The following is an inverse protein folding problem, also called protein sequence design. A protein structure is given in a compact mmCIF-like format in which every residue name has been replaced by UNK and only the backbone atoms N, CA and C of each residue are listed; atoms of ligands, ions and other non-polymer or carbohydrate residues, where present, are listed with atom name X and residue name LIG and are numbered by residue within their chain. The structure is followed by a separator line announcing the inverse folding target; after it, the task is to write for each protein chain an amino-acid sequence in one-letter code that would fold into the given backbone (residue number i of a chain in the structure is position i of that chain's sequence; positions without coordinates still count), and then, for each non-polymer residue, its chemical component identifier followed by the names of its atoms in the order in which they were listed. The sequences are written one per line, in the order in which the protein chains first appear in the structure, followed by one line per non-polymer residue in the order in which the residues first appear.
data_IF_187192845769
#
_entry.id   IF_187192845769
#
_cell.length_a   1.000
_cell.length_b   1.000
_cell.length_c   1.000
_cell.angle_alpha   90.00
_cell.angle_beta   90.00
_cell.angle_gamma   90.00
#
_symmetry.space_group_name_H-M   'P 1'
#
loop_
_entity.id
_entity.type
_entity.pdbx_description
1 polymer ?
#
# COMPACT_ATOMS: atom_id res chain seq x y z
N UNK A 1 45.40 33.02 38.22
CA UNK A 1 43.54 33.43 38.10
C UNK A 1 43.05 34.30 37.29
N UNK A 2 42.97 34.24 36.03
CA UNK A 2 42.46 35.00 35.23
C UNK A 2 41.54 34.10 34.48
N UNK A 3 40.60 34.45 34.60
CA UNK A 3 38.84 33.97 34.07
C UNK A 3 38.65 35.09 32.71
N UNK A 4 39.15 34.50 31.55
CA UNK A 4 39.03 35.03 30.22
C UNK A 4 37.73 35.08 29.87
N UNK A 5 36.75 35.80 30.06
CA UNK A 5 35.20 35.47 29.39
C UNK A 5 34.93 35.70 28.25
N UNK A 6 35.14 34.41 27.24
CA UNK A 6 35.12 34.33 26.12
C UNK A 6 33.49 34.73 25.62
N UNK A 7 33.16 35.33 25.41
CA UNK A 7 31.77 35.59 24.71
C UNK A 7 31.56 34.77 23.28
N UNK A 8 30.32 33.35 23.59
CA UNK A 8 30.26 32.61 22.76
C UNK A 8 29.34 33.28 21.57
N UNK A 9 29.41 34.07 20.16
CA UNK A 9 28.82 34.56 19.23
C UNK A 9 27.64 33.44 18.65
N UNK A 10 26.24 33.17 18.97
CA UNK A 10 25.38 32.64 19.11
C UNK A 10 25.51 32.49 17.44
N UNK A 11 25.91 31.60 16.76
CA UNK A 11 25.63 31.57 14.78
C UNK A 11 24.13 31.29 14.81
N UNK A 12 23.34 32.36 14.51
CA UNK A 12 21.66 32.17 14.58
C UNK A 12 22.08 31.63 12.55
N UNK A 13 21.85 30.11 12.74
CA UNK A 13 21.82 29.24 11.88
C UNK A 13 20.24 29.76 10.73
N UNK A 14 19.76 30.59 10.30
CA UNK A 14 19.18 31.29 9.25
C UNK A 14 18.92 29.80 8.42
N UNK A 15 17.83 28.76 8.93
CA UNK A 15 17.20 27.44 8.34
C UNK A 15 16.41 27.89 7.62
N UNK A 16 16.52 28.68 6.20
CA UNK A 16 15.92 28.97 5.06
C UNK A 16 14.41 27.59 4.95
N UNK A 17 13.77 28.01 5.49
CA UNK A 17 12.84 26.79 5.54
C UNK A 17 12.66 27.27 4.03
N UNK A 18 12.38 26.49 3.04
CA UNK A 18 11.91 25.75 2.16
C UNK A 18 10.30 25.51 1.90
N UNK A 19 10.22 26.39 1.44
CA UNK A 19 8.42 26.66 1.14
C UNK A 19 8.04 25.46 0.69
N UNK A 20 7.48 24.47 1.86
CA UNK A 20 7.45 23.06 1.32
C UNK A 20 5.72 23.43 0.20
N UNK A 21 6.68 23.21 -1.28
CA UNK A 21 5.70 23.36 -2.31
C UNK A 21 4.91 21.80 -1.58
N UNK A 22 3.78 22.03 -0.87
CA UNK A 22 2.72 20.73 -1.27
C UNK A 22 1.96 20.26 -2.12
N UNK A 23 3.23 19.70 -2.44
CA UNK A 23 2.97 18.86 -3.95
C UNK A 23 1.26 17.96 -3.49
N UNK A 24 1.05 18.06 -4.34
CA UNK A 24 -0.46 17.68 -4.60
C UNK A 24 -0.21 16.05 -4.54
N UNK A 25 -0.39 15.42 -3.46
CA UNK A 25 -0.62 14.39 -3.58
C UNK A 25 -1.72 13.84 -4.36
N UNK A 26 -1.21 13.44 -5.54
CA UNK A 26 -2.41 13.07 -6.45
C UNK A 26 -3.14 11.79 -5.89
N UNK A 27 -4.42 12.20 -5.71
CA UNK A 27 -5.22 10.84 -5.43
C UNK A 27 -4.60 9.43 -6.32
N UNK A 28 -4.31 8.99 -7.73
CA UNK A 28 -3.20 8.57 -7.88
C UNK A 28 -2.44 7.67 -6.96
N UNK A 29 -1.39 9.37 -6.70
CA UNK A 29 -0.38 8.46 -5.67
C UNK A 29 -0.96 7.67 -4.13
N UNK A 30 -1.96 8.05 -3.62
CA UNK A 30 -2.68 7.96 -2.33
C UNK A 30 -3.11 6.11 -2.92
N UNK A 31 -3.78 6.45 -4.25
CA UNK A 31 -4.30 4.69 -4.11
C UNK A 31 -3.43 3.58 -4.50
N UNK A 32 -2.10 3.84 -5.46
CA UNK A 32 -1.08 3.38 -5.62
C UNK A 32 -0.49 2.78 -4.45
N UNK A 33 -0.19 3.85 -3.01
CA UNK A 33 -0.01 3.46 -1.56
C UNK A 33 -0.83 2.48 -1.09
N UNK A 34 -1.66 2.38 -1.33
CA UNK A 34 -3.25 1.70 -0.95
C UNK A 34 -3.62 0.16 -1.51
N UNK A 35 -3.03 0.06 -2.93
CA UNK A 35 -3.24 -0.69 -3.25
C UNK A 35 -1.92 -1.83 -3.31
N UNK A 36 -0.85 -1.36 -2.81
CA UNK A 36 0.41 -1.62 -2.52
C UNK A 36 0.40 -2.37 -1.11
N UNK A 37 -0.16 -1.71 -0.15
CA UNK A 37 -0.46 -2.15 1.46
C UNK A 37 -1.63 -3.07 0.82
N UNK A 38 -2.70 -2.91 0.22
CA UNK A 38 -3.74 -4.49 0.83
C UNK A 38 -2.69 -5.36 0.07
N UNK A 39 -1.93 -5.19 -1.08
CA UNK A 39 -1.18 -6.53 -1.30
C UNK A 39 0.09 -7.20 -0.64
N UNK A 40 0.82 -6.32 0.68
CA UNK A 40 1.51 -6.56 1.29
C UNK A 40 0.81 -7.09 2.54
N UNK A 41 -0.47 -7.14 3.17
CA UNK A 41 -1.53 -7.36 4.22
C UNK A 41 -2.03 -8.62 3.76
N UNK A 42 -2.48 -8.96 2.62
CA UNK A 42 -2.44 -10.36 1.62
C UNK A 42 -1.92 -11.23 1.79
N UNK A 43 -0.39 -10.94 1.11
CA UNK A 43 0.85 -12.06 1.48
C UNK A 43 1.16 -12.07 2.76
N UNK A 44 0.70 -11.03 3.93
CA UNK A 44 1.21 -11.30 5.07
C UNK A 44 -0.10 -12.49 5.97
N UNK A 45 -1.42 -12.10 5.11
CA UNK A 45 -2.87 -13.22 5.62
C UNK A 45 -2.25 -14.51 5.43
N UNK A 46 -2.23 -14.68 3.80
CA UNK A 46 -1.78 -15.89 3.39
C UNK A 46 -0.91 -17.02 3.88
N UNK A 47 0.12 -15.88 4.55
CA UNK A 47 1.56 -16.74 5.70
C UNK A 47 0.88 -16.81 6.79
N UNK A 48 0.19 -16.50 7.37
CA UNK A 48 -0.47 -16.74 9.13
C UNK A 48 -1.45 -17.90 8.73
N UNK A 49 -2.36 -17.51 7.90
CA UNK A 49 -3.21 -18.80 7.20
C UNK A 49 -2.58 -20.14 6.74
N UNK A 50 -1.46 -20.26 6.35
CA UNK A 50 -0.81 -21.33 6.41
C UNK A 50 0.07 -21.67 7.18
N UNK A 51 0.45 -20.61 8.08
CA UNK A 51 1.05 -21.40 9.07
C UNK A 51 -0.01 -21.93 10.23
N UNK A 52 -1.42 -21.16 10.50
CA UNK A 52 -2.06 -21.65 11.35
C UNK A 52 -2.54 -23.20 10.81
N UNK A 53 -3.12 -23.00 9.80
CA UNK A 53 -3.30 -24.55 9.08
C UNK A 53 -2.38 -25.57 9.71
N UNK A 54 -1.20 -25.16 8.93
CA UNK A 54 -0.14 -26.31 9.30
C UNK A 54 -0.03 -27.11 10.59
N UNK A 55 0.07 -25.96 11.81
CA UNK A 55 -0.17 -25.54 13.12
C UNK A 55 -1.31 -26.77 13.56
N UNK A 56 -2.38 -26.47 13.17
CA UNK A 56 -3.63 -26.60 13.30
C UNK A 56 -3.48 -28.64 12.93
N UNK A 57 -2.88 -28.62 11.56
CA UNK A 57 -2.73 -30.17 10.99
C UNK A 57 -2.13 -31.26 11.89
N UNK A 58 -0.63 -30.18 12.58
CA UNK A 58 0.06 -30.95 13.39
C UNK A 58 -0.55 -31.39 14.63
N UNK A 59 -1.50 -30.43 15.20
CA UNK A 59 -1.73 -30.70 16.74
C UNK A 59 -2.98 -31.82 16.04
N UNK A 60 -4.10 -32.25 15.15
CA UNK A 60 -4.75 -33.47 15.01
C UNK A 60 -3.50 -34.56 14.69
N UNK A 61 -2.41 -34.20 14.09
CA UNK A 61 -1.85 -35.67 13.55
C UNK A 61 -1.60 -36.20 15.10
N UNK A 62 -0.91 -34.94 16.21
CA UNK A 62 -0.27 -36.19 17.25
C UNK A 62 -1.60 -35.83 18.37
N UNK A 63 -2.43 -35.42 18.34
CA UNK A 63 -3.70 -36.26 18.78
C UNK A 63 -4.38 -37.75 17.90
N UNK A 64 -4.34 -37.60 17.04
CA UNK A 64 -4.56 -39.13 16.25
C UNK A 64 -3.36 -40.53 16.80
N UNK A 65 -1.76 -39.71 16.97
CA UNK A 65 -0.84 -40.58 17.40
C UNK A 65 -0.88 -41.25 18.72
N UNK A 66 -1.81 -39.95 19.59
CA UNK A 66 -1.75 -40.32 21.10
C UNK A 66 -3.09 -41.30 21.22
N UNK A 67 -4.00 -41.08 19.82
CA UNK A 67 -5.34 -42.23 19.92
C UNK A 67 -4.86 -43.86 19.75
N UNK A 68 -3.81 -44.09 18.80
CA UNK A 68 -3.31 -44.82 18.37
C UNK A 68 -2.50 -45.65 19.67
N UNK A 69 -1.70 -44.70 20.28
CA UNK A 69 -1.09 -45.56 21.70
C UNK A 69 -1.63 -45.99 22.50
N UNK A 70 -3.02 -45.10 22.63
CA UNK A 70 -4.15 -45.44 24.11
C UNK A 70 -5.01 -46.72 23.29
N UNK A 71 -4.89 -46.99 22.22
CA UNK A 71 -6.10 -47.55 21.69
C UNK A 71 -5.29 -49.09 21.97
N UNK A 72 -3.80 -49.40 21.70
CA UNK A 72 -3.05 -50.21 21.46
C UNK A 72 -3.47 -51.02 23.19
N UNK A 73 -2.77 -49.87 24.27
CA UNK A 73 -2.81 -50.11 25.06
C UNK A 73 -4.43 -50.76 25.56
N UNK A 74 -5.43 -50.26 25.55
CA UNK A 74 -6.58 -50.77 25.80
C UNK A 74 -6.74 -52.10 24.98
N UNK A 75 -6.45 -52.49 24.07
CA UNK A 75 -5.94 -54.01 23.34
C UNK A 75 -4.96 -55.11 24.04
N UNK A 76 -4.25 -54.57 24.87
CA UNK A 76 -3.71 -54.96 25.51
C UNK A 76 -3.90 -55.40 27.03
N UNK A 77 -4.64 -54.25 27.50
CA UNK A 77 -5.02 -54.62 28.68
C UNK A 77 -6.64 -55.39 28.44
N UNK A 78 -7.38 -55.92 27.28
CA UNK A 78 -8.65 -56.47 27.14
C UNK A 78 -8.03 -57.89 26.86
N UNK A 79 -6.76 -58.26 26.39
CA UNK A 79 -6.14 -59.29 26.25
C UNK A 79 -5.67 -59.94 27.68
N UNK A 80 -5.53 -58.93 28.46
CA UNK A 80 -5.14 -59.25 30.06
C UNK A 80 -5.68 -60.00 30.93
N UNK A 81 -7.12 -59.00 31.03
CA UNK A 81 -8.47 -59.23 31.03
C UNK A 81 -8.85 -60.82 30.93
N UNK A 82 -9.18 -61.28 29.42
CA UNK A 82 -8.91 -62.30 28.97
C UNK A 82 -8.47 -63.31 29.30
N UNK A 83 -7.47 -63.15 29.84
CA UNK A 83 -6.02 -64.10 29.97
C UNK A 83 -6.26 -64.71 31.49
N UNK A 84 -6.46 -63.24 32.48
CA UNK A 84 -7.05 -63.55 33.70
C UNK A 84 -8.34 -64.28 33.98
N UNK A 85 -9.13 -64.20 32.98
CA UNK A 85 -10.36 -64.95 33.65
C UNK A 85 -10.58 -66.18 32.76
N UNK A 86 -9.81 -66.51 31.92
CA UNK A 86 -9.83 -67.92 31.82
C UNK A 86 -9.07 -68.18 32.85
N UNK A 87 -8.01 -68.13 33.92
CA UNK A 87 -7.14 -68.87 34.80
C UNK A 87 -8.28 -68.65 35.70
N UNK A 88 -8.84 -67.90 35.98
CA UNK A 88 -10.29 -67.57 37.16
C UNK A 88 -11.37 -68.71 37.01
N UNK A 89 -11.69 -68.98 36.24
CA UNK A 89 -12.19 -69.80 35.58
C UNK A 89 -11.37 -71.69 35.61
N UNK A 90 -10.51 -72.04 35.31
CA UNK A 90 -9.78 -72.85 35.96
C UNK A 90 -9.44 -73.50 36.60
N UNK A 91 -8.78 -72.01 38.22
CA UNK A 91 -9.07 -72.78 38.99
C UNK A 91 -9.23 -71.44 39.51
N UNK A 92 -10.37 -71.09 40.40
CA UNK A 92 -10.44 -69.80 41.03
C UNK A 92 -9.84 -70.15 42.57
N UNK A 93 -9.08 -69.01 43.17
CA UNK A 93 -8.18 -68.75 43.96
C UNK A 93 -8.27 -67.29 44.57
N UNK A 94 -8.47 -66.75 45.62
CA UNK A 94 -8.57 -65.39 46.26
C UNK A 94 -7.38 -64.58 45.19
N UNK A 95 -6.58 -65.14 44.95
CA UNK A 95 -4.87 -64.12 44.83
C UNK A 95 -5.44 -63.99 43.10
N UNK A 96 -6.25 -65.36 42.35
CA UNK A 96 -6.62 -64.95 40.80
C UNK A 96 -7.67 -63.89 41.13
N UNK A 97 -8.51 -63.68 41.73
CA UNK A 97 -9.85 -63.14 41.91
C UNK A 97 -9.54 -61.77 41.86
N UNK A 98 -8.28 -61.26 42.99
CA UNK A 98 -7.41 -60.06 43.12
C UNK A 98 -6.90 -59.83 41.47
N UNK A 99 -6.67 -60.56 41.15
CA UNK A 99 -5.63 -60.24 39.55
C UNK A 99 -6.63 -59.52 38.49
N UNK A 100 -8.00 -60.52 38.93
CA UNK A 100 -9.16 -60.07 38.05
C UNK A 100 -9.58 -58.97 38.14
N UNK A 101 -10.01 -58.36 39.17
CA UNK A 101 -10.33 -56.81 39.44
C UNK A 101 -8.98 -56.00 39.34
N UNK A 102 -7.74 -56.39 39.92
CA UNK A 102 -6.87 -55.34 39.18
C UNK A 102 -6.92 -55.00 37.45
N UNK A 103 -6.71 -56.21 36.79
CA UNK A 103 -7.27 -55.84 35.43
C UNK A 103 -8.68 -55.63 34.39
N UNK A 104 -9.53 -55.87 36.05
CA UNK A 104 -10.68 -54.93 35.17
C UNK A 104 -10.02 -53.03 35.41
N UNK A 105 -9.97 -53.06 36.79
CA UNK A 105 -9.51 -52.03 36.71
C UNK A 105 -8.52 -51.12 35.46
N UNK A 106 -7.44 -52.01 35.60
CA UNK A 106 -6.67 -51.45 34.03
C UNK A 106 -7.16 -51.28 32.50
N UNK A 107 -8.49 -51.77 32.52
CA UNK A 107 -9.03 -51.89 31.15
C UNK A 107 -10.08 -50.55 31.53
N UNK A 108 -10.69 -50.33 32.74
CA UNK A 108 -11.25 -49.06 32.73
C UNK A 108 -10.87 -47.89 32.79
N UNK A 109 -9.22 -48.04 33.32
CA UNK A 109 -8.43 -46.65 33.45
C UNK A 109 -8.16 -46.56 31.74
N UNK A 110 -7.57 -47.35 30.77
CA UNK A 110 -7.62 -47.62 29.58
C UNK A 110 -8.83 -47.18 28.91
N UNK A 111 -9.80 -47.48 28.71
CA UNK A 111 -11.02 -46.90 28.26
C UNK A 111 -11.68 -45.29 28.38
N UNK A 112 -11.49 -44.95 29.48
CA UNK A 112 -11.05 -43.38 30.30
C UNK A 112 -10.23 -42.72 29.93
N UNK A 113 -8.98 -43.16 29.51
CA UNK A 113 -7.86 -42.46 28.67
C UNK A 113 -8.45 -42.50 26.94
N UNK A 114 -8.75 -43.70 26.68
CA UNK A 114 -8.82 -43.72 24.65
C UNK A 114 -9.98 -42.74 24.86
N UNK A 115 -11.30 -42.38 26.10
CA UNK A 115 -12.14 -41.86 25.14
C UNK A 115 -11.86 -40.39 25.49
N UNK A 116 -11.05 -39.73 26.84
CA UNK A 116 -10.82 -38.43 26.72
C UNK A 116 -9.91 -38.11 25.67
N UNK A 117 -8.78 -38.81 24.92
CA UNK A 117 -7.98 -38.66 24.31
C UNK A 117 -8.81 -38.37 22.28
N UNK A 118 -10.10 -39.34 22.51
CA UNK A 118 -10.70 -39.43 21.24
C UNK A 118 -11.30 -37.99 21.57
N UNK A 119 -11.86 -37.29 22.81
CA UNK A 119 -12.74 -36.26 22.76
C UNK A 119 -11.35 -34.65 22.24
N UNK A 120 -9.88 -35.18 22.42
CA UNK A 120 -9.28 -34.17 22.25
C UNK A 120 -8.64 -33.95 20.85
N UNK A 121 -9.10 -35.02 20.31
CA UNK A 121 -8.88 -35.36 18.49
C UNK A 121 -10.53 -35.06 17.95
N UNK A 122 -11.74 -35.43 18.29
CA UNK A 122 -12.73 -34.39 18.18
C UNK A 122 -12.23 -32.77 17.86
N UNK A 123 -12.25 -32.13 19.30
CA UNK A 123 -12.12 -30.95 18.93
C UNK A 123 -10.98 -30.02 18.30
N UNK A 124 -9.70 -31.59 17.96
CA UNK A 124 -8.57 -30.77 17.20
C UNK A 124 -9.31 -30.41 15.91
N UNK A 125 -9.80 -31.86 15.38
CA UNK A 125 -10.68 -31.76 14.07
C UNK A 125 -11.85 -30.73 13.83
N UNK A 126 -12.28 -30.13 15.11
CA UNK A 126 -13.43 -29.17 14.80
C UNK A 126 -12.58 -27.86 14.96
N UNK A 127 -11.94 -27.36 15.22
CA UNK A 127 -11.29 -26.26 15.30
C UNK A 127 -10.17 -26.04 13.91
N UNK A 128 -9.80 -27.45 13.42
CA UNK A 128 -8.98 -27.23 12.04
C UNK A 128 -10.13 -27.57 10.83
N UNK A 129 -11.72 -27.75 10.82
CA UNK A 129 -12.41 -27.46 10.53
C UNK A 129 -13.40 -25.39 10.16
N UNK A 130 -13.10 -25.44 11.87
CA UNK A 130 -13.13 -24.01 11.74
C UNK A 130 -12.26 -22.89 10.80
N UNK A 131 -11.31 -23.50 10.99
CA UNK A 131 -9.75 -22.66 10.85
C UNK A 131 -10.02 -22.41 8.86
N UNK A 132 -10.53 -24.02 8.54
CA UNK A 132 -10.68 -24.05 6.90
C UNK A 132 -11.83 -23.32 6.20
N UNK A 133 -12.63 -23.11 7.45
CA UNK A 133 -14.08 -21.85 6.75
C UNK A 133 -13.59 -20.92 6.95
N UNK A 134 -12.98 -20.40 7.96
CA UNK A 134 -12.72 -18.93 8.44
C UNK A 134 -11.26 -18.91 7.29
N UNK A 135 -10.45 -19.44 7.01
CA UNK A 135 -9.40 -19.36 5.67
C UNK A 135 -9.80 -18.92 4.08
N UNK A 136 -11.00 -20.30 4.22
CA UNK A 136 -11.68 -19.74 3.03
C UNK A 136 -12.55 -18.38 2.93
N UNK A 137 -13.34 -18.26 4.02
CA UNK A 137 -13.93 -16.66 3.61
C UNK A 137 -13.12 -15.34 3.45
N UNK A 138 -11.64 -15.72 4.39
CA UNK A 138 -10.53 -14.57 3.93
C UNK A 138 -10.28 -14.64 2.60
N UNK A 139 -9.96 -15.98 2.42
CA UNK A 139 -9.63 -16.03 0.70
C UNK A 139 -10.39 -15.39 -0.09
N UNK A 140 -11.74 -15.29 0.22
CA UNK A 140 -12.69 -14.97 -1.05
C UNK A 140 -12.77 -13.59 -0.95
N UNK A 141 -12.56 -12.96 0.28
CA UNK A 141 -12.84 -11.06 0.51
C UNK A 141 -11.32 -11.17 0.06
N UNK A 142 -10.56 -11.52 -0.19
CA UNK A 142 -9.09 -10.72 -0.93
C UNK A 142 -9.50 -10.67 -1.98
N UNK A 143 -9.76 -12.33 -2.53
CA UNK A 143 -10.43 -12.01 -3.84
C UNK A 143 -11.39 -10.81 -4.75
N UNK A 144 -12.30 -10.61 -4.15
CA UNK A 144 -13.37 -9.49 -3.77
C UNK A 144 -12.29 -8.25 -4.25
N UNK A 145 -11.73 -8.33 -3.06
CA UNK A 145 -11.03 -6.93 -2.96
C UNK A 145 -10.24 -6.58 -4.07
N UNK A 146 -9.26 -7.89 -4.36
CA UNK A 146 -8.15 -7.80 -5.80
C UNK A 146 -9.08 -7.43 -7.06
N UNK A 147 -10.32 -7.55 -6.81
CA UNK A 147 -11.44 -7.04 -8.45
C UNK A 147 -11.55 -5.77 -8.26
N UNK A 148 -12.02 -5.62 -7.39
CA UNK A 148 -12.44 -3.86 -6.78
C UNK A 148 -11.14 -3.29 -7.17
N UNK A 149 -10.27 -3.40 -6.43
CA UNK A 149 -8.94 -2.98 -6.97
C UNK A 149 -8.61 -2.73 -8.20
N UNK A 150 -9.06 -3.58 -9.32
CA UNK A 150 -8.55 -3.89 -10.73
C UNK A 150 -9.94 -3.19 -10.84
N UNK A 151 -10.55 -2.55 -11.07
CA UNK A 151 -11.75 -1.95 -11.69
C UNK A 151 -11.69 -0.36 -11.21
N UNK A 152 -11.07 -0.13 -9.92
CA UNK A 152 -10.80 1.37 -9.62
C UNK A 152 -9.55 1.47 -10.39
N UNK A 153 -8.93 0.86 -10.43
CA UNK A 153 -7.09 1.52 -11.39
C UNK A 153 -7.78 1.58 -12.93
N UNK A 154 -8.42 0.84 -13.49
CA UNK A 154 -8.97 1.10 -14.97
C UNK A 154 -9.65 2.20 -14.58
N UNK A 155 -10.75 3.08 -13.70
CA UNK A 155 -11.52 3.79 -14.12
C UNK A 155 -10.47 5.44 -13.93
N UNK A 156 -9.28 4.96 -12.69
CA UNK A 156 -8.50 6.17 -12.82
C UNK A 156 -7.47 6.51 -14.01
N UNK A 157 -7.44 5.33 -15.28
CA UNK A 157 -6.71 5.30 -15.99
C UNK A 157 -7.47 6.31 -16.89
N UNK A 158 -8.60 6.01 -17.29
CA UNK A 158 -9.68 6.24 -17.86
C UNK A 158 -9.96 8.32 -17.77
N UNK A 159 -10.02 8.38 -16.39
CA UNK A 159 -10.08 9.95 -16.34
C UNK A 159 -8.49 10.41 -15.95
N UNK A 160 -7.12 9.93 -15.75
CA UNK A 160 -6.60 10.24 -16.21
C UNK A 160 -5.77 10.93 -17.88
N UNK A 161 -6.11 9.86 -18.63
CA UNK A 161 -6.53 9.64 -20.09
C UNK A 161 -7.62 10.75 -20.64
N UNK A 162 -8.27 11.45 -19.64
CA UNK A 162 -9.19 12.31 -20.09
C UNK A 162 -8.89 13.69 -19.78
N UNK A 163 -8.26 13.72 -18.36
CA UNK A 163 -7.15 14.68 -18.25
C UNK A 163 -6.65 15.66 -18.46
N UNK A 164 -5.37 14.47 -19.13
CA UNK A 164 -4.47 14.74 -20.11
C UNK A 164 -4.83 15.17 -21.49
N UNK A 165 -6.11 14.86 -22.16
CA UNK A 165 -6.74 15.15 -23.45
C UNK A 165 -7.29 16.74 -23.41
N UNK A 166 -7.85 16.97 -21.59
CA UNK A 166 -8.39 18.46 -21.73
C UNK A 166 -6.86 19.32 -21.35
N UNK A 167 -5.61 19.13 -20.64
CA UNK A 167 -4.83 19.90 -20.63
C UNK A 167 -3.90 20.42 -22.18
N UNK A 168 -4.12 19.33 -22.76
CA UNK A 168 -3.51 19.32 -24.09
C UNK A 168 -4.22 20.43 -24.93
N UNK A 169 -5.86 20.54 -25.11
CA UNK A 169 -6.94 21.14 -25.42
C UNK A 169 -6.44 22.30 -25.36
N UNK A 170 -6.43 22.39 -23.81
CA UNK A 170 -6.00 24.09 -23.20
C UNK A 170 -4.94 24.94 -23.75
N UNK A 171 -3.79 24.20 -23.91
CA UNK A 171 -2.79 24.45 -24.33
C UNK A 171 -2.70 24.87 -25.82
N UNK A 172 -3.35 24.18 -26.39
CA UNK A 172 -3.50 24.83 -28.05
C UNK A 172 -3.86 25.79 -28.27
N UNK A 173 -5.15 26.08 -27.70
CA UNK A 173 -6.26 27.09 -27.14
C UNK A 173 -4.94 28.59 -26.97
N UNK A 174 -4.21 28.30 -25.85
CA UNK A 174 -3.63 29.42 -25.13
C UNK A 174 -2.16 30.09 -26.22
N UNK A 175 -1.60 28.55 -27.23
CA UNK A 175 -0.70 28.55 -27.81
C UNK A 175 -1.31 29.20 -28.92
N UNK A 176 -2.52 29.31 -29.74
CA UNK A 176 -3.28 30.01 -30.46
C UNK A 176 -3.46 31.32 -30.24
N UNK A 177 -3.88 31.73 -29.39
CA UNK A 177 -4.57 32.99 -28.55
C UNK A 177 -2.87 34.13 -28.47
N UNK A 178 -1.48 33.27 -28.22
CA UNK A 178 -0.64 34.03 -27.98
C UNK A 178 -0.05 34.04 -29.30
N UNK A 179 -0.56 33.50 -30.34
CA UNK A 179 0.03 33.48 -32.07
C UNK A 179 -0.51 34.63 -32.78
N UNK A 180 -2.09 34.88 -32.25
CA UNK A 180 -2.78 35.94 -32.58
C UNK A 180 -2.22 36.82 -32.06
N UNK A 181 -1.90 37.26 -30.49
CA UNK A 181 -1.44 38.63 -30.03
C UNK A 181 -0.18 38.74 -30.33
N UNK A 182 0.79 37.88 -30.80
CA UNK A 182 2.16 38.05 -31.28
C UNK A 182 1.57 38.67 -32.66
N UNK A 183 0.94 38.68 -33.55
CA UNK A 183 0.65 38.95 -34.73
C UNK A 183 0.06 40.48 -34.89
N UNK A 184 -1.14 40.79 -33.87
CA UNK A 184 -1.71 41.59 -33.69
C UNK A 184 -0.45 43.25 -33.40
N UNK A 185 0.40 42.58 -32.53
CA UNK A 185 1.51 43.40 -31.62
C UNK A 185 2.69 43.93 -32.82
N UNK A 186 3.10 42.45 -33.90
CA UNK A 186 3.80 43.00 -35.18
C UNK A 186 3.37 43.68 -36.31
N UNK A 187 1.66 43.77 -36.34
CA UNK A 187 1.43 44.72 -37.11
C UNK A 187 0.77 46.20 -36.38
N UNK A 188 0.72 46.48 -35.38
CA UNK A 188 0.74 47.75 -34.16
C UNK A 188 1.88 48.08 -34.74
N UNK A 189 3.11 47.50 -34.72
CA UNK A 189 4.52 47.94 -34.48
C UNK A 189 4.80 48.65 -35.72
N UNK A 190 4.77 47.87 -37.22
CA UNK A 190 4.64 48.38 -38.47
C UNK A 190 4.20 49.29 -38.55
N UNK A 191 2.89 49.75 -37.92
CA UNK A 191 2.28 50.60 -38.14
C UNK A 191 2.39 52.13 -37.71
N UNK A 192 3.42 51.95 -36.31
CA UNK A 192 4.13 53.10 -35.22
C UNK A 192 5.44 53.23 -36.50
N UNK A 193 6.03 52.26 -36.67
CA UNK A 193 7.45 52.62 -37.96
C UNK A 193 7.39 53.29 -39.27
N UNK A 194 6.09 53.07 -39.71
CA UNK A 194 5.08 53.91 -40.68
C UNK A 194 4.87 55.11 -40.28
N UNK A 195 4.41 55.62 -39.13
CA UNK A 195 3.77 56.62 -38.81
C UNK A 195 4.86 57.45 -38.21
N UNK A 196 6.28 57.12 -37.96
CA UNK A 196 7.20 57.61 -37.57
C UNK A 196 8.12 57.94 -38.71
N UNK A 197 8.68 57.20 -39.51
CA UNK A 197 9.01 57.29 -40.77
C UNK A 197 8.06 58.49 -41.59
N UNK A 198 7.27 58.95 -41.68
CA UNK A 198 6.06 59.83 -42.27
C UNK A 198 6.37 61.11 -41.31
N UNK A 199 6.63 61.37 -40.03
CA UNK A 199 6.98 62.68 -39.34
C UNK A 199 8.04 62.97 -39.84
N UNK A 200 9.22 62.34 -39.45
CA UNK A 200 10.71 62.14 -39.93
C UNK A 200 10.66 62.82 -41.13
N UNK A 201 9.50 62.85 -42.06
CA UNK A 201 10.05 63.18 -43.76
C UNK A 201 9.60 64.25 -43.57
N UNK A 202 8.12 64.56 -42.75
CA UNK A 202 7.64 66.01 -42.71
C UNK A 202 8.70 67.08 -42.11
N UNK A 203 9.41 66.68 -40.97
CA UNK A 203 10.49 67.23 -40.34
C UNK A 203 11.54 68.08 -41.29
N UNK A 204 12.11 66.80 -41.97
CA UNK A 204 12.74 66.86 -42.76
C UNK A 204 12.97 68.44 -43.80
N UNK A 205 11.27 68.19 -44.24
CA UNK A 205 10.67 69.04 -45.02
C UNK A 205 10.71 70.62 -44.33
N UNK A 206 10.23 70.13 -43.84
CA UNK A 206 10.23 71.10 -42.84
C UNK A 206 11.49 72.07 -42.26
N UNK A 207 12.66 71.74 -42.21
CA UNK A 207 13.93 71.95 -41.84
C UNK A 207 15.01 73.28 -43.51
N UNK A 208 14.48 72.19 -44.37
CA UNK A 208 15.12 72.58 -45.51
C UNK A 208 13.94 74.44 -46.14
N UNK A 209 12.91 74.28 -45.54
CA UNK A 209 12.37 75.52 -46.05
C UNK A 209 12.77 76.81 -45.04
N UNK A 210 13.12 76.04 -43.63
CA UNK A 210 14.21 77.06 -42.94
C UNK A 210 15.38 77.44 -43.34
N UNK A 211 16.09 76.83 -43.59
CA UNK A 211 17.13 77.44 -44.35
C UNK A 211 17.21 78.22 -45.59
N UNK A 212 16.07 78.17 -46.50
CA UNK A 212 16.01 79.00 -47.53
C UNK A 212 15.71 80.62 -46.88
N UNK A 213 15.46 80.69 -45.77
CA UNK A 213 14.49 82.08 -45.71
C UNK A 213 15.99 82.91 -44.67
N UNK A 214 16.89 82.05 -43.92
CA UNK A 214 17.93 82.49 -43.39
C UNK A 214 19.17 83.00 -44.70
N UNK A 215 18.95 84.29 -45.30
CA UNK A 215 20.52 84.33 -45.96
C UNK A 215 20.68 86.06 -45.62
N UNK A 216 21.21 86.09 -45.16
CA UNK A 216 21.64 87.54 -44.62
C UNK A 216 22.13 88.34 -45.41
N UNK A 217 21.37 89.74 -45.39
CA UNK A 217 21.51 90.23 -46.32
C UNK A 217 23.28 91.39 -46.24
N UNK A 218 24.14 91.40 -47.55
CA UNK A 218 25.23 91.82 -47.29
C UNK A 218 25.17 93.57 -46.60
N UNK A 219 25.97 94.08 -45.94
CA UNK A 219 25.78 95.55 -45.34
C UNK A 219 26.66 96.46 -46.52
N UNK A 220 25.67 96.91 -46.99
CA UNK A 220 26.22 98.59 -48.01
C UNK A 220 26.76 99.72 -47.35
N UNK A 221 27.88 99.45 -47.86
CA UNK A 221 29.26 100.77 -47.35
C UNK A 221 29.02 101.87 -48.55
N UNK A 222 28.18 103.11 -47.98
CA UNK A 222 28.52 104.02 -48.79
C UNK A 222 29.28 105.04 -47.95
N UNK A 223 30.18 105.53 -48.78
CA UNK A 223 31.05 107.17 -48.85
C UNK A 223 30.83 108.41 -47.65
#
# INVERSE_FOLDING_TARGET
MVAVKKKAAKKTTQRKVAKATTAKVSITKVIAAMESDISKMQAKLEKVCAKEMSTAKAAVDKAGKKVAKVAVKQKAAKAKKAAVTAKVKAKKTPASENQLVKAAQVLDSANQALSEVQGELGLAKDALSGLKVTVGKVTAMASASNKVAKQWSKEEEVLENARAKKAAAEEKKAQAAAKKAAKAQAAADKKAAKMNAAAEKKAAKAKTAASKKARPAKPVVKK
#
